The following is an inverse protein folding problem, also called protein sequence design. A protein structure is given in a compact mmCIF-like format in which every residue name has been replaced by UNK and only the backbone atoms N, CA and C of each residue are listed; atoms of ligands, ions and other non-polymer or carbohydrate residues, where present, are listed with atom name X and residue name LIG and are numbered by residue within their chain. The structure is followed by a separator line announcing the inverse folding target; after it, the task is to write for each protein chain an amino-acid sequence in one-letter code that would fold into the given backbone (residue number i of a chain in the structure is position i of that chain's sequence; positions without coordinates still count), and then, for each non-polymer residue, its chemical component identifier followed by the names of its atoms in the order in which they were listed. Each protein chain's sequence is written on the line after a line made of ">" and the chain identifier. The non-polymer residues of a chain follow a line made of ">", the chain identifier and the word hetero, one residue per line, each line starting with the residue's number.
data_IF_221290084555
#
_entry.id   IF_221290084555
#
_cell.length_a   1.000
_cell.length_b   1.000
_cell.length_c   1.000
_cell.angle_alpha   90.00
_cell.angle_beta   90.00
_cell.angle_gamma   90.00
#
_symmetry.space_group_name_H-M   'P 1'
#
loop_
_entity.id
_entity.type
_entity.pdbx_description
1 polymer ?
#
# COMPACT_ATOMS: atom_id res chain seq x y z
N UNK A 1 -39.78 -44.39 -1.93
CA UNK A 1 -38.84 -44.04 -2.72
C UNK A 1 -37.62 -44.80 -0.97
N UNK A 2 -37.19 -46.01 -0.99
CA UNK A 2 -36.23 -46.64 -0.26
C UNK A 2 -34.78 -46.15 -0.33
N UNK A 3 -34.43 -45.99 1.01
CA UNK A 3 -33.12 -46.66 1.27
C UNK A 3 -31.64 -45.64 0.62
N UNK A 4 -30.67 -44.61 1.30
CA UNK A 4 -29.38 -45.06 1.39
C UNK A 4 -28.49 -44.16 2.57
N UNK A 5 -28.86 -44.57 3.42
CA UNK A 5 -28.32 -44.00 4.95
C UNK A 5 -27.58 -44.93 5.79
N UNK A 6 -26.57 -45.91 5.52
CA UNK A 6 -25.60 -46.28 6.56
C UNK A 6 -24.18 -46.63 5.95
N UNK A 7 -23.04 -46.21 6.40
CA UNK A 7 -22.13 -46.69 6.65
C UNK A 7 -20.85 -46.19 7.05
N UNK A 8 -21.24 -46.40 8.66
CA UNK A 8 -19.90 -45.97 9.77
C UNK A 8 -19.50 -44.60 10.13
N UNK A 9 -19.95 -44.31 11.10
CA UNK A 9 -19.10 -43.41 12.19
C UNK A 9 -18.17 -44.61 12.58
N UNK A 10 -17.10 -44.39 13.09
CA UNK A 10 -16.44 -45.52 14.41
C UNK A 10 -14.80 -44.22 15.08
N UNK A 11 -15.14 -43.53 16.04
CA UNK A 11 -14.29 -42.71 16.79
C UNK A 11 -14.21 -41.50 17.54
N UNK A 12 -14.99 -41.00 18.47
CA UNK A 12 -14.93 -41.79 19.97
C UNK A 12 -14.24 -40.73 20.84
N UNK A 13 -14.07 -40.26 21.68
CA UNK A 13 -13.84 -39.86 23.30
C UNK A 13 -12.48 -39.35 23.43
N UNK A 14 -12.38 -38.82 24.02
CA UNK A 14 -11.09 -38.35 24.71
C UNK A 14 -10.20 -36.58 24.86
N UNK A 15 -11.64 -35.80 25.28
CA UNK A 15 -10.86 -34.20 25.51
C UNK A 15 -11.01 -34.24 26.99
N UNK A 16 -9.66 -34.08 27.81
CA UNK A 16 -9.62 -33.45 28.68
C UNK A 16 -8.34 -33.48 29.77
N UNK A 17 -7.49 -33.23 29.85
CA UNK A 17 -6.63 -32.96 30.83
C UNK A 17 -5.53 -31.88 30.05
N UNK A 18 -5.16 -30.45 30.09
CA UNK A 18 -3.71 -30.08 31.19
C UNK A 18 -3.94 -28.43 30.94
N UNK A 19 -4.27 -28.13 31.96
CA UNK A 19 -4.35 -26.58 31.72
C UNK A 19 -2.68 -25.88 32.28
N UNK A 20 -3.29 -24.03 31.73
CA UNK A 20 -2.45 -23.32 32.63
C UNK A 20 -0.96 -23.26 32.54
N UNK A 21 -0.48 -22.52 31.98
CA UNK A 21 0.39 -21.20 32.50
C UNK A 21 0.90 -20.33 31.34
N UNK A 22 0.70 -18.80 31.76
CA UNK A 22 1.27 -17.94 31.30
C UNK A 22 2.80 -17.56 31.92
N UNK A 23 3.22 -16.92 31.35
CA UNK A 23 4.48 -16.21 32.44
C UNK A 23 4.64 -14.64 31.84
N UNK A 24 4.61 -14.13 32.72
CA UNK A 24 5.03 -12.44 32.43
C UNK A 24 6.40 -12.71 33.01
N UNK A 25 6.71 -11.30 31.88
CA UNK A 25 8.16 -11.06 32.33
C UNK A 25 8.08 -9.59 33.05
N UNK A 26 8.78 -9.36 34.21
CA UNK A 26 9.26 -8.31 35.13
C UNK A 26 10.71 -7.96 35.45
N UNK A 27 10.60 -6.88 35.13
CA UNK A 27 12.13 -5.93 35.78
C UNK A 27 13.19 -6.33 36.82
N UNK A 28 14.18 -6.15 36.52
CA UNK A 28 15.37 -6.28 37.76
C UNK A 28 16.84 -5.59 37.20
N UNK A 29 16.60 -4.55 37.73
CA UNK A 29 17.68 -3.42 37.37
C UNK A 29 18.69 -3.34 38.60
N UNK A 30 20.26 -3.54 38.23
CA UNK A 30 21.19 -3.19 38.89
C UNK A 30 22.80 -3.39 38.35
N UNK A 31 23.26 -2.53 38.08
CA UNK A 31 24.88 -2.18 38.51
C UNK A 31 25.96 -2.06 37.38
N UNK A 32 26.43 -1.08 37.54
CA UNK A 32 27.95 -0.64 36.50
C UNK A 32 29.17 -0.10 37.81
N UNK A 33 30.23 0.59 37.71
CA UNK A 33 31.30 -0.19 37.34
C UNK A 33 32.44 -0.50 38.46
N UNK A 34 33.63 -0.87 38.28
CA UNK A 34 34.42 0.15 38.43
C UNK A 34 35.87 -0.14 36.92
N UNK A 35 36.72 1.11 37.05
CA UNK A 35 37.68 1.58 36.22
C UNK A 35 38.77 1.56 36.98
N UNK A 36 39.65 1.18 35.85
CA UNK A 36 41.47 1.42 35.62
C UNK A 36 42.05 0.17 34.85
N UNK A 37 42.97 0.45 34.06
CA UNK A 37 44.02 1.31 34.06
C UNK A 37 45.00 1.09 32.68
N UNK A 38 45.99 2.02 32.49
CA UNK A 38 46.62 2.76 31.41
C UNK A 38 47.95 1.75 30.81
N UNK A 39 48.23 1.83 30.21
CA UNK A 39 49.72 1.04 29.70
C UNK A 39 50.01 1.61 28.18
N UNK A 40 51.27 1.89 27.55
CA UNK A 40 51.60 2.25 26.51
C UNK A 40 52.53 2.09 25.99
N UNK A 41 52.46 1.68 24.56
CA UNK A 41 53.61 1.95 23.73
C UNK A 41 54.49 0.66 22.85
N UNK A 42 54.99 0.14 21.74
CA UNK A 42 54.62 0.46 20.82
C UNK A 42 54.92 -0.81 20.06
N UNK A 43 54.32 -1.04 18.56
CA UNK A 43 55.61 -1.43 17.27
C UNK A 43 55.55 -1.00 15.58
N UNK A 44 56.07 -0.48 15.41
CA UNK A 44 55.81 -0.26 14.06
C UNK A 44 56.63 -1.26 13.08
N UNK A 45 55.78 -1.44 11.89
CA UNK A 45 56.00 -1.88 10.86
C UNK A 45 55.55 -1.33 9.64
N UNK A 46 56.17 -1.00 8.60
CA UNK A 46 55.84 -0.66 7.22
C UNK A 46 55.41 -1.24 6.90
N UNK A 47 54.48 -1.55 5.45
CA UNK A 47 54.85 -2.52 4.35
C UNK A 47 53.72 -1.56 3.39
N UNK A 48 53.89 -0.55 2.46
CA UNK A 48 53.47 -0.14 1.54
C UNK A 48 53.03 -1.05 0.12
N UNK A 49 51.89 -1.35 -0.49
CA UNK A 49 51.98 -1.16 -1.83
C UNK A 49 50.72 -0.59 -2.66
N UNK A 50 50.91 0.49 -3.14
CA UNK A 50 50.23 1.25 -4.55
C UNK A 50 48.42 1.40 -4.44
N UNK A 51 48.09 2.09 -4.41
CA UNK A 51 46.83 2.39 -4.89
C UNK A 51 46.78 3.94 -6.31
N UNK A 52 46.22 3.78 -7.41
CA UNK A 52 45.96 4.55 -8.20
C UNK A 52 45.15 5.61 -7.70
N UNK A 53 45.14 7.13 -7.88
CA UNK A 53 44.20 8.51 -8.20
C UNK A 53 43.60 7.92 -9.41
N UNK A 54 42.12 7.65 -9.28
CA UNK A 54 41.23 8.05 -10.16
C UNK A 54 40.90 9.43 -10.23
N UNK A 55 40.72 10.00 -11.31
CA UNK A 55 40.65 11.55 -12.09
C UNK A 55 39.26 12.23 -10.90
N UNK A 56 39.18 13.57 -10.12
CA UNK A 56 38.76 14.52 -10.18
C UNK A 56 37.90 15.67 -10.82
N UNK A 57 36.66 15.09 -11.53
CA UNK A 57 36.12 16.34 -12.46
C UNK A 57 35.89 17.26 -12.26
N UNK A 58 36.88 18.48 -12.58
CA UNK A 58 36.71 19.84 -12.74
C UNK A 58 35.56 20.20 -12.81
N UNK A 59 34.70 21.14 -12.34
CA UNK A 59 33.76 22.19 -12.80
C UNK A 59 34.33 23.34 -13.57
N UNK A 60 33.85 23.83 -14.96
CA UNK A 60 34.42 24.59 -15.47
C UNK A 60 34.39 25.98 -15.19
N UNK A 61 35.57 26.92 -14.66
CA UNK A 61 34.90 28.44 -14.42
C UNK A 61 34.61 29.31 -15.80
N UNK A 62 33.29 29.99 -15.32
CA UNK A 62 33.01 30.35 -16.64
C UNK A 62 33.55 31.89 -16.22
N UNK A 63 33.98 32.70 -18.05
CA UNK A 63 34.74 33.64 -17.76
C UNK A 63 33.87 34.81 -18.04
N UNK A 64 34.30 35.50 -17.26
CA UNK A 64 33.94 37.33 -16.78
C UNK A 64 34.37 38.19 -18.33
N UNK A 65 33.18 38.93 -18.91
CA UNK A 65 33.51 39.40 -19.85
C UNK A 65 32.42 40.87 -19.83
N UNK A 66 32.53 42.21 -19.71
CA UNK A 66 31.55 43.47 -19.86
C UNK A 66 30.95 43.75 -20.79
N UNK A 67 30.41 44.07 -20.93
CA UNK A 67 29.23 44.82 -22.00
C UNK A 67 27.97 45.35 -21.57
N UNK A 68 27.41 46.32 -22.55
CA UNK A 68 25.79 46.77 -21.66
C UNK A 68 24.66 46.62 -22.34
N UNK A 69 23.76 46.44 -21.77
CA UNK A 69 22.37 46.88 -21.54
C UNK A 69 21.64 46.95 -22.90
N UNK A 70 20.46 46.29 -23.09
CA UNK A 70 18.78 46.70 -22.76
C UNK A 70 18.01 46.14 -22.09
N UNK A 71 17.27 46.89 -20.95
CA UNK A 71 15.90 46.16 -20.45
C UNK A 71 14.95 45.53 -20.88
N UNK A 72 14.58 44.67 -20.84
CA UNK A 72 13.07 44.13 -21.38
C UNK A 72 12.64 43.40 -19.50
N UNK A 73 12.02 44.57 -19.23
CA UNK A 73 10.88 44.04 -18.26
C UNK A 73 9.74 43.67 -18.40
N UNK A 74 10.00 42.75 -18.72
CA UNK A 74 8.43 41.47 -19.49
C UNK A 74 8.65 39.56 -19.42
N UNK A 75 9.36 39.30 -18.99
CA UNK A 75 9.44 37.86 -18.59
C UNK A 75 9.79 37.88 -16.54
N UNK A 76 8.02 38.10 -16.40
CA UNK A 76 7.84 37.06 -15.18
C UNK A 76 6.88 36.05 -15.72
N UNK A 77 8.00 34.92 -16.30
CA UNK A 77 8.01 33.54 -16.70
C UNK A 77 7.37 33.09 -15.15
N UNK A 78 6.22 32.70 -14.68
CA UNK A 78 5.79 32.25 -13.57
C UNK A 78 6.41 30.78 -14.08
N UNK A 79 7.91 30.82 -12.77
CA UNK A 79 8.14 29.43 -12.45
C UNK A 79 7.13 28.41 -12.25
N UNK A 80 7.20 27.98 -13.18
CA UNK A 80 6.05 26.98 -13.02
C UNK A 80 6.67 25.91 -12.17
N UNK A 81 6.00 25.87 -10.72
CA UNK A 81 6.07 25.28 -9.52
C UNK A 81 6.69 23.84 -10.13
N UNK A 82 7.93 22.94 -9.54
CA UNK A 82 8.00 21.96 -10.16
C UNK A 82 6.85 21.46 -9.41
N UNK A 83 6.60 19.82 -10.24
CA UNK A 83 5.12 19.78 -9.63
C UNK A 83 5.90 18.28 -8.35
N UNK A 84 5.06 19.14 -7.21
CA UNK A 84 5.34 18.71 -6.05
C UNK A 84 5.45 17.13 -5.19
N UNK A 85 6.34 16.68 -5.40
CA UNK A 85 6.16 14.84 -5.20
C UNK A 85 5.84 14.31 -4.17
N UNK A 86 4.38 13.75 -4.00
CA UNK A 86 3.70 12.74 -3.39
C UNK A 86 4.65 12.22 -2.76
N UNK A 87 4.28 11.58 -1.06
CA UNK A 87 4.59 10.75 -0.53
C UNK A 87 4.02 9.29 -0.61
N UNK A 88 2.49 9.57 -1.20
CA UNK A 88 1.64 8.02 -1.93
C UNK A 88 1.22 8.64 -2.96
N UNK A 89 1.30 7.77 -3.92
CA UNK A 89 0.47 7.63 -5.15
C UNK A 89 -1.06 7.55 -4.99
N UNK A 90 -1.91 8.19 -5.97
CA UNK A 90 -3.49 7.60 -5.59
C UNK A 90 -3.39 6.25 -6.10
N UNK A 91 -2.82 5.42 -6.37
CA UNK A 91 -2.38 3.70 -6.49
C UNK A 91 -2.14 3.19 -5.25
N UNK A 92 -1.98 3.65 -4.40
CA UNK A 92 -1.77 3.29 -2.81
C UNK A 92 0.32 3.35 -2.80
N UNK A 93 0.45 3.23 -3.83
CA UNK A 93 1.88 3.01 -3.83
C UNK A 93 2.65 3.82 -3.20
N UNK A 94 3.29 3.83 -2.30
CA UNK A 94 4.81 4.71 -1.69
C UNK A 94 5.70 5.00 -2.63
N UNK A 95 6.07 6.38 -2.55
CA UNK A 95 6.94 6.64 -2.87
C UNK A 95 8.14 7.13 -2.11
N UNK A 96 8.71 5.83 -1.03
CA UNK A 96 10.01 6.03 -0.84
C UNK A 96 10.41 4.85 -1.33
N UNK A 97 11.97 5.43 -1.39
CA UNK A 97 13.71 4.52 -1.31
C UNK A 97 14.26 4.25 0.16
N UNK A 98 14.62 3.01 0.59
CA UNK A 98 15.14 2.87 1.66
C UNK A 98 16.50 2.55 1.18
N UNK A 99 17.59 3.65 1.19
CA UNK A 99 18.65 3.62 0.91
C UNK A 99 18.85 3.07 2.26
N UNK A 100 20.89 2.82 1.80
CA UNK A 100 21.85 2.86 2.90
C UNK A 100 21.58 1.54 4.17
N UNK A 101 20.64 0.68 3.46
CA UNK A 101 19.94 -0.57 4.49
C UNK A 101 21.61 -1.61 4.45
N UNK A 102 22.73 -1.50 5.67
CA UNK A 102 23.50 -1.66 6.52
C UNK A 102 23.53 -3.31 6.24
N UNK A 103 22.09 -3.90 6.67
CA UNK A 103 21.45 -5.68 6.94
C UNK A 103 21.24 -6.14 5.98
N UNK A 104 21.88 -6.51 5.09
CA UNK A 104 20.83 -6.70 4.03
C UNK A 104 20.79 -8.49 3.70
N UNK A 105 21.52 -9.02 4.60
CA UNK A 105 21.51 -10.24 5.09
C UNK A 105 20.44 -10.91 5.55
N UNK A 106 19.08 -9.68 6.55
CA UNK A 106 17.93 -9.82 6.59
C UNK A 106 16.78 -10.38 5.71
N UNK A 107 16.81 -9.93 4.26
CA UNK A 107 16.33 -10.45 3.42
C UNK A 107 16.37 -11.75 3.15
N UNK A 108 17.68 -12.39 3.48
CA UNK A 108 18.13 -13.81 3.08
C UNK A 108 17.61 -14.61 4.02
N UNK A 109 18.00 -14.24 5.51
CA UNK A 109 17.12 -15.26 6.46
C UNK A 109 16.10 -15.38 6.28
N UNK A 110 14.98 -14.40 5.76
CA UNK A 110 13.07 -14.69 5.73
C UNK A 110 13.32 -14.78 4.12
N UNK A 111 13.96 -16.23 3.25
CA UNK A 111 13.80 -16.45 2.39
C UNK A 111 12.56 -16.77 1.87
N UNK A 112 11.22 -17.28 2.44
CA UNK A 112 10.23 -17.64 2.56
C UNK A 112 8.78 -16.22 2.26
N UNK A 113 9.11 -14.93 2.69
CA UNK A 113 8.66 -14.40 2.74
C UNK A 113 8.83 -13.27 0.92
N UNK A 114 10.48 -13.30 1.23
CA UNK A 114 10.96 -12.69 -0.04
C UNK A 114 10.96 -13.25 -1.46
N UNK A 115 10.69 -14.81 -1.51
CA UNK A 115 10.22 -15.28 -2.60
C UNK A 115 8.83 -14.89 -2.41
N UNK A 116 8.31 -14.59 -2.03
CA UNK A 116 6.31 -14.84 -2.16
C UNK A 116 6.23 -13.46 -2.42
N UNK A 117 6.96 -12.51 -2.13
CA UNK A 117 7.15 -10.87 -2.35
C UNK A 117 7.41 -10.36 -3.81
N UNK A 118 8.49 -11.32 -4.42
CA UNK A 118 9.38 -11.30 -5.72
C UNK A 118 8.18 -11.40 -6.61
N UNK A 119 8.25 -10.87 -7.89
CA UNK A 119 7.44 -10.36 -9.04
C UNK A 119 7.35 -10.94 -9.33
N UNK A 120 5.94 -11.74 -10.53
CA UNK A 120 6.08 -12.78 -10.86
C UNK A 120 6.81 -13.26 -11.90
N UNK A 121 7.79 -12.89 -12.41
CA UNK A 121 8.90 -13.37 -13.44
C UNK A 121 9.73 -13.69 -12.71
N UNK A 122 9.93 -13.08 -11.98
CA UNK A 122 10.98 -13.96 -10.92
C UNK A 122 10.58 -14.86 -10.12
N UNK A 123 9.53 -14.82 -10.30
CA UNK A 123 9.53 -15.99 -8.45
C UNK A 123 9.19 -17.14 -9.70
N UNK A 124 8.43 -17.28 -11.15
CA UNK A 124 8.61 -18.05 -12.12
C UNK A 124 9.76 -19.06 -12.37
N UNK A 125 10.99 -17.71 -12.67
CA UNK A 125 12.38 -17.97 -12.91
C UNK A 125 13.11 -18.92 -11.63
N UNK A 126 12.42 -18.46 -10.46
CA UNK A 126 13.14 -19.33 -9.36
C UNK A 126 12.86 -20.62 -9.59
N UNK A 127 11.21 -20.52 -9.98
CA UNK A 127 10.74 -21.51 -9.69
C UNK A 127 11.38 -22.72 -10.51
N UNK A 128 11.15 -22.45 -11.82
CA UNK A 128 11.97 -23.58 -12.40
C UNK A 128 13.81 -23.65 -12.87
N UNK A 129 14.19 -22.76 -11.93
CA UNK A 129 15.94 -22.89 -11.96
C UNK A 129 15.94 -23.97 -11.05
N UNK A 130 15.26 -23.84 -9.92
CA UNK A 130 14.95 -25.30 -8.59
C UNK A 130 15.08 -26.26 -9.06
N UNK A 131 14.40 -26.47 -9.74
CA UNK A 131 13.36 -28.05 -10.20
C UNK A 131 14.53 -28.44 -11.32
N UNK A 132 15.45 -27.18 -12.36
CA UNK A 132 16.05 -27.77 -13.11
C UNK A 132 17.25 -27.89 -12.41
N UNK A 133 17.92 -27.44 -11.47
CA UNK A 133 19.03 -27.40 -10.74
C UNK A 133 18.86 -28.85 -10.00
N UNK A 134 17.78 -29.10 -9.38
CA UNK A 134 17.81 -30.58 -8.53
C UNK A 134 17.76 -31.73 -9.74
N UNK A 135 17.48 -31.55 -10.71
CA UNK A 135 17.46 -32.67 -11.78
C UNK A 135 18.70 -32.71 -12.41
N UNK A 136 19.36 -31.72 -12.40
CA UNK A 136 20.84 -31.73 -12.86
C UNK A 136 21.69 -32.08 -11.82
N UNK A 137 21.63 -31.95 -10.89
CA UNK A 137 22.68 -32.54 -9.23
C UNK A 137 22.10 -34.16 -9.18
N UNK A 138 21.34 -34.16 -9.56
CA UNK A 138 20.79 -35.83 -8.92
C UNK A 138 21.15 -36.25 -10.51
N UNK A 139 20.62 -36.01 -11.85
CA UNK A 139 21.14 -36.76 -13.16
C UNK A 139 22.73 -36.86 -12.65
N UNK A 140 23.89 -35.68 -12.40
CA UNK A 140 25.11 -35.50 -12.51
C UNK A 140 25.42 -37.09 -11.38
N UNK A 141 24.65 -37.26 -9.95
CA UNK A 141 24.43 -38.37 -9.52
C UNK A 141 24.25 -39.65 -9.81
N UNK A 142 23.48 -39.87 -10.33
CA UNK A 142 23.13 -41.25 -11.01
C UNK A 142 24.04 -41.30 -12.04
N UNK A 143 24.69 -40.40 -12.94
CA UNK A 143 25.71 -40.64 -14.17
C UNK A 143 27.03 -41.27 -13.39
N UNK A 144 27.05 -40.37 -11.98
CA UNK A 144 28.91 -40.58 -11.44
C UNK A 144 28.66 -41.86 -10.35
N UNK A 145 27.89 -42.35 -10.36
CA UNK A 145 27.62 -43.85 -9.61
C UNK A 145 27.66 -44.96 -10.62
N UNK A 146 26.89 -44.88 -11.92
CA UNK A 146 27.10 -45.30 -13.62
C UNK A 146 28.18 -45.58 -13.81
N UNK A 147 29.30 -44.15 -13.60
CA UNK A 147 30.60 -44.18 -14.26
C UNK A 147 31.46 -45.01 -13.17
N UNK A 148 31.66 -44.52 -12.27
CA UNK A 148 32.46 -45.58 -11.09
C UNK A 148 32.09 -46.73 -10.78
N UNK A 149 30.78 -47.26 -10.63
CA UNK A 149 30.32 -48.87 -11.00
C UNK A 149 31.07 -49.58 -12.78
N UNK A 150 31.56 -48.76 -13.47
CA UNK A 150 32.04 -49.25 -14.88
C UNK A 150 30.77 -49.78 -15.56
N UNK A 151 29.50 -49.18 -15.17
CA UNK A 151 28.39 -50.02 -16.23
C UNK A 151 28.36 -48.88 -17.23
N UNK A 152 28.73 -48.10 -17.78
CA UNK A 152 28.95 -46.99 -18.82
C UNK A 152 30.08 -47.65 -19.79
N UNK A 153 30.71 -48.69 -19.34
CA UNK A 153 31.75 -49.80 -19.78
C UNK A 153 31.05 -50.68 -20.55
N UNK A 154 30.36 -51.58 -19.76
CA UNK A 154 29.79 -52.81 -19.85
C UNK A 154 28.23 -52.39 -20.86
N UNK A 155 27.99 -51.54 -21.32
CA UNK A 155 26.47 -51.35 -22.34
C UNK A 155 27.09 -52.17 -23.28
N UNK A 156 25.48 -53.11 -22.84
CA UNK A 156 25.48 -53.64 -24.01
C UNK A 156 25.86 -55.73 -23.20
N UNK A 157 26.10 -55.59 -22.61
CA UNK A 157 27.18 -57.09 -22.05
C UNK A 157 25.90 -57.52 -21.43
N UNK A 158 25.60 -59.33 -22.00
CA UNK A 158 25.20 -59.75 -21.22
C UNK A 158 24.66 -60.30 -19.65
N UNK A 159 26.10 -60.32 -19.49
CA UNK A 159 26.55 -61.16 -18.04
C UNK A 159 26.73 -59.98 -17.21
N UNK A 160 26.35 -58.52 -17.37
CA UNK A 160 26.67 -57.35 -16.33
C UNK A 160 25.09 -56.66 -16.10
N UNK A 161 24.91 -56.73 -14.80
CA UNK A 161 23.57 -55.83 -14.71
C UNK A 161 23.74 -54.48 -13.96
N UNK A 162 23.62 -53.63 -14.81
CA UNK A 162 23.99 -52.33 -14.25
C UNK A 162 23.29 -51.68 -13.20
N UNK A 163 23.31 -50.88 -12.44
CA UNK A 163 22.50 -49.93 -11.61
C UNK A 163 21.25 -49.82 -11.89
N UNK A 164 21.49 -48.98 -12.76
CA UNK A 164 20.33 -48.63 -13.71
C UNK A 164 19.74 -49.10 -15.17
N UNK A 165 19.04 -49.63 -15.70
CA UNK A 165 19.33 -50.26 -16.93
C UNK A 165 18.96 -49.44 -18.32
N UNK A 166 19.29 -49.52 -19.37
CA UNK A 166 19.16 -48.23 -20.19
C UNK A 166 19.56 -47.10 -20.40
N UNK A 167 20.62 -46.68 -19.42
CA UNK A 167 21.62 -45.53 -18.92
C UNK A 167 22.83 -45.56 -19.72
N UNK A 168 22.79 -45.14 -21.11
CA UNK A 168 23.82 -44.97 -21.92
C UNK A 168 24.61 -43.74 -21.79
N UNK A 169 24.55 -42.59 -21.29
CA UNK A 169 25.51 -41.69 -20.83
C UNK A 169 24.21 -40.26 -19.78
N UNK A 170 25.11 -39.06 -20.17
CA UNK A 170 24.78 -38.11 -18.92
C UNK A 170 22.95 -38.02 -19.20
N UNK A 171 22.58 -37.49 -20.47
CA UNK A 171 21.05 -37.45 -20.97
C UNK A 171 20.21 -38.47 -20.48
N UNK A 172 20.73 -39.61 -20.65
CA UNK A 172 19.65 -40.58 -20.16
C UNK A 172 19.30 -40.69 -18.15
N UNK A 173 20.71 -40.34 -17.49
CA UNK A 173 21.16 -40.25 -16.53
C UNK A 173 20.03 -38.79 -15.77
N UNK A 174 20.24 -37.72 -15.82
CA UNK A 174 19.19 -36.79 -16.86
C UNK A 174 17.18 -37.08 -16.34
N UNK A 175 17.23 -37.92 -17.72
CA UNK A 175 16.03 -38.24 -17.70
C UNK A 175 15.87 -38.96 -16.52
N UNK A 176 16.31 -39.97 -16.26
CA UNK A 176 16.08 -41.11 -15.17
C UNK A 176 15.77 -40.19 -14.05
N UNK A 177 16.77 -39.46 -13.70
CA UNK A 177 16.60 -38.43 -12.85
C UNK A 177 15.31 -37.35 -12.76
N UNK A 178 14.76 -36.82 -13.61
CA UNK A 178 13.22 -36.17 -13.39
C UNK A 178 12.24 -37.46 -13.38
N UNK A 179 12.66 -38.92 -14.14
CA UNK A 179 11.03 -39.70 -14.25
C UNK A 179 10.85 -40.28 -12.81
N UNK A 180 12.25 -40.05 -11.70
CA UNK A 180 12.55 -40.47 -10.51
C UNK A 180 11.79 -39.01 -9.49
N UNK A 181 12.39 -37.82 -10.07
CA UNK A 181 11.83 -36.66 -9.07
C UNK A 181 10.34 -36.34 -9.09
N UNK A 182 9.90 -36.29 -10.37
CA UNK A 182 8.52 -35.89 -10.87
C UNK A 182 7.51 -37.08 -10.57
N UNK A 183 8.42 -38.50 -10.12
CA UNK A 183 7.00 -39.56 -9.94
C UNK A 183 6.69 -40.09 -10.96
N UNK A 184 6.76 -40.06 -12.02
CA UNK A 184 6.56 -40.64 -13.85
C UNK A 184 6.95 -41.59 -13.63
N UNK A 185 8.06 -42.20 -13.42
CA UNK A 185 8.74 -43.67 -13.80
C UNK A 185 7.48 -44.50 -15.09
N UNK A 186 8.59 -43.90 -16.27
CA UNK A 186 8.11 -44.37 -17.56
C UNK A 186 8.41 -46.15 -17.57
N UNK A 187 9.12 -46.59 -16.80
CA UNK A 187 9.20 -47.86 -16.67
C UNK A 187 10.50 -48.44 -17.80
N UNK A 188 11.18 -47.61 -18.67
CA UNK A 188 12.06 -47.61 -19.58
C UNK A 188 13.57 -47.48 -19.03
N UNK A 189 13.71 -47.02 -17.99
CA UNK A 189 14.52 -47.00 -16.80
C UNK A 189 14.56 -47.37 -15.18
N UNK A 190 15.06 -48.49 -15.20
CA UNK A 190 14.50 -49.21 -13.73
C UNK A 190 16.47 -49.57 -13.06
N UNK A 191 15.80 -49.12 -11.61
CA UNK A 191 16.31 -49.84 -10.70
C UNK A 191 16.77 -50.79 -10.43
N UNK A 192 18.06 -51.89 -10.31
CA UNK A 192 18.33 -52.90 -10.08
C UNK A 192 19.36 -53.03 -8.81
N UNK A 193 18.66 -54.32 -8.22
CA UNK A 193 18.88 -54.43 -6.33
C UNK A 193 20.37 -54.99 -6.16
N UNK A 194 21.41 -54.42 -7.51
CA UNK A 194 22.65 -55.04 -7.42
C UNK A 194 23.81 -53.83 -6.84
N UNK A 195 23.09 -52.57 -7.00
CA UNK A 195 23.91 -51.39 -6.42
C UNK A 195 23.02 -50.88 -4.83
N UNK A 196 23.56 -50.95 -3.65
CA UNK A 196 22.85 -50.30 -2.51
C UNK A 196 22.99 -49.03 -2.90
N UNK A 197 24.25 -48.29 -3.33
CA UNK A 197 24.29 -46.63 -3.32
C UNK A 197 23.25 -45.86 -4.12
N UNK A 198 22.64 -47.31 -5.22
CA UNK A 198 21.65 -46.49 -6.02
C UNK A 198 20.21 -46.24 -5.33
N UNK A 199 20.15 -47.35 -4.55
CA UNK A 199 18.76 -47.24 -3.55
C UNK A 199 19.11 -46.22 -2.71
N UNK A 200 20.09 -46.17 -2.14
CA UNK A 200 20.38 -44.73 -0.74
C UNK A 200 19.89 -43.89 -1.77
N UNK A 201 20.50 -43.23 -3.36
CA UNK A 201 20.49 -42.52 -3.84
C UNK A 201 19.13 -42.20 -4.02
N UNK A 202 18.65 -43.22 -4.56
CA UNK A 202 16.52 -42.83 -4.52
C UNK A 202 15.59 -42.62 -3.35
N UNK A 203 16.35 -43.41 -2.33
CA UNK A 203 15.51 -42.53 -1.04
C UNK A 203 15.83 -40.89 -0.77
N UNK A 204 17.33 -40.77 -0.97
CA UNK A 204 17.66 -39.50 -0.48
C UNK A 204 17.14 -38.79 -1.55
N UNK A 205 16.44 -38.85 -2.91
CA UNK A 205 16.30 -37.87 -4.15
C UNK A 205 14.50 -37.90 -3.68
N UNK A 206 14.04 -39.02 -3.67
CA UNK A 206 12.80 -39.06 -3.06
C UNK A 206 12.30 -38.23 -2.15
N UNK A 207 13.06 -38.31 -0.95
CA UNK A 207 12.74 -37.17 0.28
C UNK A 207 12.92 -36.05 0.10
N UNK A 208 14.30 -35.62 -0.58
CA UNK A 208 14.74 -34.18 -0.85
C UNK A 208 13.66 -33.33 -2.13
N UNK A 209 13.81 -34.48 -2.70
CA UNK A 209 12.29 -33.82 -4.33
C UNK A 209 10.88 -33.63 -3.48
N UNK A 210 10.48 -34.51 -2.42
CA UNK A 210 8.93 -34.26 -2.22
C UNK A 210 9.26 -33.26 -0.79
N UNK A 211 10.39 -32.48 -0.54
CA UNK A 211 10.61 -30.86 0.40
C UNK A 211 10.62 -30.03 -0.53
N UNK A 212 11.37 -30.04 -1.40
CA UNK A 212 11.52 -29.65 -2.53
C UNK A 212 10.25 -28.92 -3.24
N UNK A 213 9.53 -29.87 -3.48
CA UNK A 213 8.40 -30.04 -3.92
C UNK A 213 7.33 -28.97 -2.91
N UNK A 214 7.22 -29.55 -1.84
CA UNK A 214 6.03 -29.22 -0.82
C UNK A 214 6.37 -27.77 -0.80
N UNK A 215 7.67 -27.44 -0.18
CA UNK A 215 8.27 -25.76 -0.36
C UNK A 215 7.72 -25.03 -1.82
N UNK A 216 8.17 -25.29 -2.41
CA UNK A 216 7.69 -24.60 -4.44
C UNK A 216 5.98 -24.35 -4.20
N UNK A 217 5.48 -25.37 -3.70
CA UNK A 217 3.92 -25.44 -4.14
C UNK A 217 3.38 -24.67 -2.89
N UNK A 218 3.84 -24.81 -2.03
CA UNK A 218 3.75 -23.81 -0.86
C UNK A 218 3.53 -22.26 -0.89
N UNK A 219 5.02 -22.19 -1.57
CA UNK A 219 5.18 -20.45 -1.59
C UNK A 219 4.27 -19.72 -3.07
N UNK A 220 4.01 -20.94 -4.08
CA UNK A 220 2.94 -20.61 -5.11
C UNK A 220 1.98 -19.94 -4.46
N UNK A 221 1.11 -21.33 -3.64
CA UNK A 221 -0.03 -21.27 -3.60
C UNK A 221 -0.64 -20.14 -2.15
N UNK A 222 0.83 -19.89 -1.35
CA UNK A 222 0.53 -18.44 -0.65
C UNK A 222 0.56 -17.24 -1.79
N UNK A 223 1.16 -17.13 -2.94
CA UNK A 223 1.55 -16.05 -3.41
C UNK A 223 0.66 -15.69 -4.12
N UNK A 224 -0.61 -16.72 -4.79
CA UNK A 224 -2.03 -16.73 -5.34
C UNK A 224 -2.67 -16.29 -4.49
N UNK A 225 -2.77 -16.66 -3.17
CA UNK A 225 -3.85 -16.61 -2.57
C UNK A 225 -3.66 -14.79 -1.70
N UNK A 226 -2.72 -14.65 -1.81
CA UNK A 226 -2.30 -12.50 -1.59
C UNK A 226 -3.72 -12.09 -1.78
N UNK A 227 -4.28 -11.17 -0.88
CA UNK A 227 -5.53 -10.64 -1.42
C UNK A 227 -4.87 -9.23 -1.66
N UNK A 228 -3.52 -8.86 -2.67
CA UNK A 228 -3.21 -7.60 -3.04
C UNK A 228 -3.91 -7.39 -4.41
N UNK A 229 -4.66 -8.59 -5.27
CA UNK A 229 -5.71 -7.79 -6.40
C UNK A 229 -6.76 -7.27 -5.98
N UNK A 230 -6.92 -7.94 -4.06
CA UNK A 230 -8.23 -6.81 -3.73
C UNK A 230 -8.44 -5.67 -3.52
N UNK A 231 -7.06 -5.51 -3.32
CA UNK A 231 -7.09 -3.72 -2.91
C UNK A 231 -7.32 -2.80 -3.89
N UNK A 232 -6.75 -3.58 -5.59
CA UNK A 232 -7.89 -3.07 -6.76
C UNK A 232 -8.89 -2.71 -6.68
N UNK A 233 -9.87 -3.31 -6.25
CA UNK A 233 -11.09 -3.51 -6.48
C UNK A 233 -11.75 -2.32 -5.25
N UNK A 234 -11.21 -1.74 -4.27
CA UNK A 234 -11.42 -0.86 -3.24
C UNK A 234 -11.10 0.49 -4.26
N UNK A 235 -11.84 1.66 -4.62
CA UNK A 235 -11.84 2.52 -4.98
C UNK A 235 -12.27 3.64 -3.76
N UNK A 236 -11.41 4.67 -4.31
CA UNK A 236 -11.94 6.18 -3.53
C UNK A 236 -11.81 7.16 -4.39
N UNK A 237 -12.51 8.24 -4.10
CA UNK A 237 -12.35 9.25 -4.91
C UNK A 237 -11.51 9.67 -5.20
N UNK A 238 -11.42 10.94 -6.26
CA UNK A 238 -10.48 11.35 -6.65
C UNK A 238 -9.80 12.32 -6.06
N UNK A 239 -10.97 12.92 -5.80
CA UNK A 239 -10.91 14.32 -4.56
C UNK A 239 -11.27 14.13 -3.48
N UNK A 240 -11.19 15.04 -2.47
CA UNK A 240 -11.42 14.79 -1.35
C UNK A 240 -12.62 16.17 -1.17
N UNK A 241 -13.69 16.56 -0.62
CA UNK A 241 -14.42 18.04 -0.41
C UNK A 241 -14.40 18.40 1.00
N UNK A 242 -14.44 19.87 1.30
CA UNK A 242 -14.97 20.47 2.08
C UNK A 242 -15.98 21.07 2.50
N UNK A 243 -16.85 20.53 2.91
CA UNK A 243 -18.61 21.64 2.63
C UNK A 243 -19.11 21.62 4.65
N UNK A 244 -20.29 22.88 4.56
CA UNK A 244 -21.40 22.52 5.77
C UNK A 244 -21.87 21.24 5.41
N UNK A 245 -22.12 20.48 6.55
CA UNK A 245 -22.86 19.20 6.93
C UNK A 245 -23.23 19.78 8.26
N UNK A 246 -24.75 19.14 9.00
CA UNK A 246 -25.27 19.91 10.34
C UNK A 246 -24.70 21.33 10.89
N UNK A 247 -24.24 22.16 10.06
CA UNK A 247 -23.60 23.44 10.57
C UNK A 247 -21.97 23.36 11.14
N UNK A 248 -21.37 22.18 10.98
CA UNK A 248 -20.12 21.80 11.23
C UNK A 248 -19.35 21.66 9.58
N UNK A 249 -18.08 22.18 9.11
CA UNK A 249 -17.08 21.62 8.43
C UNK A 249 -16.63 20.78 8.51
N UNK A 250 -17.08 20.17 7.48
CA UNK A 250 -16.00 18.27 7.51
C UNK A 250 -15.23 18.09 6.28
N UNK A 251 -14.75 17.71 6.50
CA UNK A 251 -13.42 16.80 5.12
C UNK A 251 -14.05 15.88 4.87
N UNK A 252 -14.47 15.54 3.80
CA UNK A 252 -14.89 14.35 3.40
C UNK A 252 -14.38 13.55 2.29
N UNK A 253 -14.14 12.19 1.86
CA UNK A 253 -14.15 11.66 0.67
C UNK A 253 -14.97 9.93 0.78
N UNK A 254 -15.24 10.01 -0.78
CA UNK A 254 -16.00 8.61 -0.65
C UNK A 254 -15.26 7.25 -0.86
N UNK A 255 -15.30 6.51 -0.46
CA UNK A 255 -14.98 5.27 -0.40
C UNK A 255 -16.00 4.02 -1.08
N UNK A 256 -15.27 2.93 -2.07
CA UNK A 256 -16.60 1.83 -2.56
C UNK A 256 -16.04 0.48 -2.80
N UNK A 257 -16.31 -0.49 -2.55
CA UNK A 257 -16.10 -1.78 -3.29
C UNK A 257 -16.83 -2.10 -4.50
N UNK A 258 -16.21 -2.29 -5.49
CA UNK A 258 -16.48 -2.96 -6.66
C UNK A 258 -17.71 -4.57 -6.91
N UNK A 259 -16.78 -5.04 -5.61
CA UNK A 259 -17.20 -6.39 -5.51
C UNK A 259 -18.01 -6.79 -5.04
N UNK A 260 -19.44 -7.34 -5.41
CA UNK A 260 -19.97 -8.06 -4.51
C UNK A 260 -20.25 -8.70 -2.81
N UNK A 261 -18.73 -9.51 -2.82
CA UNK A 261 -18.06 -10.24 -1.67
C UNK A 261 -18.12 -9.04 -0.41
N UNK A 262 -17.99 -9.28 0.40
CA UNK A 262 -17.84 -8.01 1.98
C UNK A 262 -16.56 -8.24 2.08
N UNK A 263 -16.07 -6.77 2.44
CA UNK A 263 -14.90 -6.26 3.47
C UNK A 263 -15.27 -7.10 4.70
N UNK A 264 -14.78 -7.88 5.47
CA UNK A 264 -14.84 -8.57 6.81
C UNK A 264 -14.42 -7.68 7.57
N UNK A 265 -15.04 -6.67 9.11
CA UNK A 265 -14.09 -6.00 9.32
C UNK A 265 -13.44 -4.72 9.13
N UNK A 266 -13.96 -4.13 8.18
CA UNK A 266 -13.92 -3.07 7.47
C UNK A 266 -13.27 -1.90 8.37
N UNK A 267 -12.34 -1.38 8.90
CA UNK A 267 -11.84 0.12 9.20
C UNK A 267 -11.17 1.07 8.22
N UNK A 268 -11.47 2.10 8.71
CA UNK A 268 -10.84 3.41 7.91
C UNK A 268 -9.95 4.13 8.48
N UNK A 269 -8.83 4.22 8.12
CA UNK A 269 -7.96 5.80 8.83
C UNK A 269 -7.69 6.22 8.12
N UNK A 270 -7.67 7.86 8.55
CA UNK A 270 -6.40 9.16 7.53
C UNK A 270 -5.62 9.52 8.40
N UNK A 271 -4.68 9.72 7.97
CA UNK A 271 -2.97 10.50 8.24
C UNK A 271 -3.08 11.96 7.35
N UNK A 272 -2.90 13.25 8.43
CA UNK A 272 -2.30 14.00 7.90
C UNK A 272 -0.78 14.08 7.75
N UNK A 273 0.02 13.80 6.77
CA UNK A 273 1.67 14.42 6.50
C UNK A 273 1.90 15.60 6.44
N UNK A 274 2.56 16.50 7.16
CA UNK A 274 3.19 18.10 6.57
C UNK A 274 4.43 17.96 7.89
N UNK A 275 5.12 18.75 6.85
CA UNK A 275 6.65 19.05 7.42
C UNK A 275 5.92 19.70 8.42
N UNK A 276 6.62 19.86 9.72
CA UNK A 276 6.52 20.42 11.00
C UNK A 276 7.62 20.95 11.74
N UNK A 277 8.25 22.24 11.96
CA UNK A 277 8.94 22.55 13.09
C UNK A 277 8.40 22.59 14.49
N UNK A 278 9.13 21.94 15.73
CA UNK A 278 8.72 22.34 16.76
C UNK A 278 9.12 23.67 17.06
N UNK A 279 8.50 23.81 18.80
CA UNK A 279 8.65 25.01 19.34
C UNK A 279 9.89 25.14 19.96
N UNK A 280 10.73 24.57 20.10
CA UNK A 280 12.36 23.86 20.30
C UNK A 280 13.27 24.08 19.01
N UNK A 281 12.51 23.80 17.93
CA UNK A 281 13.46 24.49 16.76
C UNK A 281 13.69 22.83 15.99
N UNK A 282 13.29 21.59 16.34
CA UNK A 282 13.24 20.33 15.16
C UNK A 282 12.86 20.36 14.67
N UNK A 283 12.85 20.15 13.17
CA UNK A 283 12.57 20.06 11.90
C UNK A 283 12.32 18.67 11.59
N UNK A 284 10.94 18.06 11.74
CA UNK A 284 10.32 17.00 11.69
C UNK A 284 9.67 17.11 9.74
N UNK A 285 10.46 16.32 8.62
CA UNK A 285 10.25 16.49 7.72
C UNK A 285 8.85 15.94 7.49
N UNK A 286 8.49 14.67 7.60
CA UNK A 286 6.94 14.28 7.09
C UNK A 286 6.03 14.13 8.17
N UNK A 287 6.01 14.83 9.30
CA UNK A 287 5.44 14.31 10.80
C UNK A 287 3.82 14.19 10.33
N UNK A 288 3.40 12.95 10.48
CA UNK A 288 2.16 12.10 10.51
C UNK A 288 1.05 12.14 11.66
N UNK A 289 0.20 13.35 11.52
CA UNK A 289 -0.87 13.37 12.80
C UNK A 289 -2.53 12.48 12.14
N UNK A 290 -2.99 11.59 13.29
CA UNK A 290 -4.09 11.01 13.09
C UNK A 290 -5.04 12.00 12.69
N UNK A 291 -6.05 11.66 11.73
CA UNK A 291 -7.21 12.21 11.49
C UNK A 291 -8.73 11.37 11.94
N UNK A 292 -9.44 12.08 12.93
CA UNK A 292 -10.67 11.36 13.40
C UNK A 292 -11.37 11.09 12.36
N UNK A 293 -11.77 10.01 11.92
CA UNK A 293 -13.13 9.65 11.20
C UNK A 293 -14.15 8.77 11.90
N UNK A 294 -14.07 8.85 12.89
CA UNK A 294 -14.99 7.90 13.59
C UNK A 294 -14.66 7.23 14.91
N UNK A 295 -12.73 6.92 15.07
CA UNK A 295 -12.33 6.38 16.17
C UNK A 295 -13.25 6.46 17.58
N UNK A 296 -13.51 7.72 17.85
CA UNK A 296 -13.85 7.92 19.41
C UNK A 296 -15.84 6.84 19.23
N UNK A 297 -16.10 6.93 18.26
CA UNK A 297 -17.51 6.45 18.12
C UNK A 297 -18.00 5.12 17.65
N UNK A 298 -16.63 4.86 16.97
CA UNK A 298 -16.33 3.77 16.75
C UNK A 298 -17.54 3.19 15.08
N UNK A 299 -17.81 4.64 14.20
CA UNK A 299 -17.87 5.00 13.00
C UNK A 299 -16.65 4.59 12.06
N UNK A 300 -15.37 4.47 12.49
CA UNK A 300 -14.48 4.08 11.62
C UNK A 300 -14.25 2.44 11.36
N UNK A 301 -15.18 1.94 11.94
CA UNK A 301 -15.70 -0.14 11.54
C UNK A 301 -16.72 0.46 10.31
N UNK A 302 -16.40 0.07 9.08
CA UNK A 302 -17.47 0.22 8.09
C UNK A 302 -18.12 -1.01 7.52
N UNK A 303 -19.49 -0.95 7.44
CA UNK A 303 -20.40 -1.62 6.66
C UNK A 303 -20.20 -1.24 5.26
N UNK A 304 -19.31 -1.58 4.86
CA UNK A 304 -19.61 -0.92 3.38
C UNK A 304 -19.68 -2.47 2.11
N UNK A 305 -21.13 -1.41 1.67
CA UNK A 305 -21.37 -2.64 0.73
C UNK A 305 -21.88 -1.54 -0.36
N UNK A 306 -22.62 -0.63 -0.22
CA UNK A 306 -22.55 0.62 -1.07
C UNK A 306 -21.74 1.70 -1.25
N UNK A 307 -21.18 2.86 -1.68
CA UNK A 307 -20.51 3.65 -1.83
C UNK A 307 -20.74 4.32 -0.31
N UNK A 308 -19.86 4.57 0.42
CA UNK A 308 -19.83 5.64 1.51
C UNK A 308 -18.84 6.83 1.68
N UNK A 309 -19.29 7.87 2.20
CA UNK A 309 -18.70 9.03 2.13
C UNK A 309 -17.95 8.94 3.57
N UNK A 310 -16.47 8.89 3.96
CA UNK A 310 -16.29 9.02 4.97
C UNK A 310 -15.80 10.82 5.56
N UNK A 311 -16.85 11.07 6.86
CA UNK A 311 -16.72 12.71 6.97
C UNK A 311 -15.97 12.75 8.32
N UNK A 312 -15.22 13.46 7.98
CA UNK A 312 -14.39 14.00 9.24
C UNK A 312 -14.39 15.02 9.75
N UNK A 313 -15.09 15.24 10.87
CA UNK A 313 -15.43 16.69 11.96
C UNK A 313 -14.23 17.67 11.83
N UNK A 314 -14.18 19.01 11.18
CA UNK A 314 -13.44 19.36 11.59
C UNK A 314 -13.70 20.23 13.17
N UNK A 315 -13.37 20.08 14.29
CA UNK A 315 -13.09 20.22 15.48
C UNK A 315 -12.22 21.16 15.72
N UNK A 316 -12.28 21.78 17.28
CA UNK A 316 -11.12 22.01 17.85
C UNK A 316 -9.30 21.26 17.98
N UNK A 317 -9.80 20.17 17.53
CA UNK A 317 -8.77 18.71 17.80
C UNK A 317 -8.36 18.78 16.51
N UNK A 318 -8.93 19.25 15.10
CA UNK A 318 -8.73 18.45 14.13
C UNK A 318 -7.19 19.41 13.41
N UNK A 319 -6.35 18.54 12.91
CA UNK A 319 -5.34 20.00 12.57
C UNK A 319 -5.74 20.69 11.62
N UNK A 320 -7.15 20.91 10.90
CA UNK A 320 -7.43 21.93 9.76
C UNK A 320 -8.37 22.85 10.77
N UNK A 321 -8.38 23.35 11.91
CA UNK A 321 -9.10 23.67 12.84
C UNK A 321 -9.01 25.10 11.98
N UNK A 322 -8.19 26.14 11.91
CA UNK A 322 -7.42 27.41 11.58
C UNK A 322 -7.41 27.10 10.32
N UNK A 323 -7.88 26.26 9.56
CA UNK A 323 -7.84 26.33 7.78
C UNK A 323 -8.91 27.16 7.16
N UNK A 324 -8.90 27.93 6.63
CA UNK A 324 -9.90 28.48 5.49
C UNK A 324 -9.23 28.32 4.10
N UNK A 325 -10.52 28.68 3.80
CA UNK A 325 -10.63 28.93 1.98
C UNK A 325 -9.24 28.86 1.30
N UNK A 326 -8.58 30.42 1.53
CA UNK A 326 -7.37 30.85 0.90
C UNK A 326 -5.81 30.16 1.36
N UNK A 327 -6.30 29.75 2.38
CA UNK A 327 -5.21 28.97 3.64
C UNK A 327 -4.80 27.75 2.70
N UNK A 328 -6.04 26.88 2.33
CA UNK A 328 -5.87 25.64 1.82
C UNK A 328 -4.73 25.27 0.49
N UNK A 329 -5.09 27.01 -0.24
CA UNK A 329 -4.42 26.76 -1.60
C UNK A 329 -2.50 27.74 -1.29
N UNK A 330 -2.78 27.42 0.20
CA UNK A 330 -1.38 28.04 0.49
C UNK A 330 -0.08 26.90 1.32
N UNK A 331 -0.97 26.68 1.89
CA UNK A 331 -0.86 25.16 2.97
C UNK A 331 -0.43 24.15 2.01
N UNK A 332 0.84 23.12 2.23
CA UNK A 332 1.57 22.17 1.79
C UNK A 332 1.19 20.59 2.53
N UNK A 333 0.17 20.02 2.10
CA UNK A 333 -0.21 19.25 3.63
C UNK A 333 -0.57 17.96 2.22
N UNK A 334 -0.37 17.04 2.75
CA UNK A 334 -1.08 15.47 1.95
C UNK A 334 -1.89 14.26 2.68
N UNK A 335 -2.96 14.40 2.90
CA UNK A 335 -3.89 13.49 3.48
C UNK A 335 -4.26 11.81 3.11
N UNK A 336 -3.14 11.01 3.59
CA UNK A 336 -3.06 9.69 3.38
C UNK A 336 -4.43 8.71 3.66
N UNK A 337 -5.31 8.41 3.13
CA UNK A 337 -6.21 7.36 3.93
C UNK A 337 -5.80 5.87 3.48
N UNK A 338 -6.51 4.89 4.30
CA UNK A 338 -5.72 3.52 4.64
C UNK A 338 -7.67 3.06 4.95
N UNK A 339 -7.73 2.12 4.10
CA UNK A 339 -8.79 1.08 4.27
C UNK A 339 -8.36 -0.28 4.48
N UNK A 340 -8.60 -0.93 5.81
CA UNK A 340 -8.26 -2.36 6.27
C UNK A 340 -9.25 -2.90 6.49
N UNK A 341 -9.44 -4.20 6.03
CA UNK A 341 -10.17 -5.39 6.39
C UNK A 341 -9.78 -6.37 5.93
N UNK A 342 -10.90 -7.93 6.15
CA UNK A 342 -10.44 -9.22 5.86
C UNK A 342 -11.20 -9.99 4.60
N UNK A 343 -10.32 -10.21 3.66
CA UNK A 343 -11.23 -10.78 2.85
C UNK A 343 -12.19 -12.12 2.80
N UNK A 344 -13.53 -12.18 2.63
CA UNK A 344 -14.18 -13.22 2.74
C UNK A 344 -14.35 -14.47 2.65
N UNK A 345 -13.64 -14.64 1.13
CA UNK A 345 -13.55 -16.10 0.98
C UNK A 345 -11.98 -16.64 1.62
N UNK A 346 -10.83 -15.87 1.99
CA UNK A 346 -9.61 -16.39 2.73
C UNK A 346 -8.99 -16.07 3.53
N UNK A 347 -10.30 -15.15 4.34
CA UNK A 347 -9.94 -15.01 5.60
C UNK A 347 -8.23 -13.91 6.01
N UNK A 348 -7.51 -13.43 4.85
CA UNK A 348 -6.67 -12.47 4.78
C UNK A 348 -6.74 -11.28 5.01
N UNK A 349 -5.99 -10.46 5.25
CA UNK A 349 -6.10 -8.98 5.90
C UNK A 349 -5.45 -8.25 4.54
N UNK A 350 -6.58 -7.32 4.05
CA UNK A 350 -5.90 -6.12 3.13
C UNK A 350 -5.65 -5.29 2.90
N UNK A 351 -5.37 -4.30 3.06
CA UNK A 351 -5.41 -3.03 3.13
C UNK A 351 -4.89 -1.86 1.51
N UNK A 352 -6.01 -1.24 1.25
CA UNK A 352 -5.90 -0.65 0.51
C UNK A 352 -5.75 0.84 0.78
N UNK A 353 -5.21 2.07 -0.17
CA UNK A 353 -4.30 2.74 0.35
C UNK A 353 -4.76 4.27 -0.27
N UNK A 354 -5.23 5.26 -0.64
CA UNK A 354 -4.94 6.59 -1.10
C UNK A 354 -4.35 7.72 -0.77
N UNK A 355 -4.24 8.45 -1.67
CA UNK A 355 -3.84 10.16 -1.07
C UNK A 355 -4.30 10.96 -1.71
N UNK A 356 -4.51 12.42 -0.93
CA UNK A 356 -4.97 13.48 -1.03
C UNK A 356 -4.04 14.90 -0.87
N UNK A 357 -3.79 15.37 -2.17
CA UNK A 357 -3.13 16.54 -2.09
C UNK A 357 -3.87 18.24 -1.80
N UNK A 358 -3.21 18.64 -1.31
CA UNK A 358 -3.66 20.34 -1.37
C UNK A 358 -4.53 20.27 -2.20
N UNK A 359 -3.68 20.53 -3.68
CA UNK A 359 -4.55 20.58 -4.92
C UNK A 359 -6.38 19.68 -5.22
N UNK A 360 -6.13 18.36 -4.52
CA UNK A 360 -7.19 17.70 -4.65
C UNK A 360 -8.56 17.94 -3.93
N UNK A 361 -7.94 18.53 -2.98
CA UNK A 361 -9.27 19.34 -2.24
C UNK A 361 -9.65 19.72 -2.05
N UNK A 362 -10.72 19.53 -2.59
CA UNK A 362 -12.06 21.07 -3.21
C UNK A 362 -13.12 21.59 -2.05
N UNK A 363 -12.39 23.02 -1.94
CA UNK A 363 -13.61 23.96 -0.62
C UNK A 363 -14.56 24.18 -1.41
N UNK A 364 -16.14 23.67 -0.76
CA UNK A 364 -17.38 24.09 -1.28
C UNK A 364 -17.90 23.25 -1.93
N UNK A 365 -17.04 21.74 -1.95
CA UNK A 365 -17.73 20.68 -3.25
C UNK A 365 -18.80 19.73 -2.01
N UNK A 366 -19.78 19.32 -2.79
CA UNK A 366 -20.27 18.02 -1.94
C UNK A 366 -20.57 16.60 -2.93
N UNK A 367 -20.24 15.63 -2.69
CA UNK A 367 -20.23 14.71 -4.05
C UNK A 367 -21.94 14.41 -4.56
N UNK A 368 -22.13 13.94 -5.57
CA UNK A 368 -23.04 13.68 -6.39
C UNK A 368 -23.60 12.29 -5.69
N UNK A 369 -24.98 12.26 -5.34
CA UNK A 369 -25.83 10.95 -4.90
C UNK A 369 -25.44 9.95 -6.21
N UNK A 370 -24.92 8.73 -5.61
CA UNK A 370 -24.80 7.42 -6.26
C UNK A 370 -25.75 6.56 -6.22
N UNK A 371 -26.39 6.60 -5.38
CA UNK A 371 -27.58 5.45 -5.11
C UNK A 371 -28.62 5.62 -5.44
N UNK A 372 -29.41 5.25 -6.39
CA UNK A 372 -31.43 5.01 -7.04
C UNK A 372 -31.43 3.91 -6.69
N UNK A 373 -32.92 4.32 -6.38
CA UNK A 373 -33.82 2.80 -6.26
C UNK A 373 -34.99 2.67 -7.35
N UNK A 374 -34.67 1.03 -7.65
CA UNK A 374 -34.94 0.62 -8.51
C UNK A 374 -35.60 -0.21 -7.93
N UNK A 375 -37.05 -1.12 -8.69
CA UNK A 375 -37.93 -1.86 -8.50
C UNK A 375 -37.67 -3.39 -7.47
N UNK A 376 -37.20 -3.29 -7.00
CA UNK A 376 -36.89 -4.39 -5.57
C UNK A 376 -35.29 -4.45 -5.60
N UNK A 377 -34.27 -3.63 -5.83
CA UNK A 377 -33.04 -3.51 -5.34
C UNK A 377 -32.59 -1.78 -5.55
N UNK A 378 -31.54 -1.67 -4.58
CA UNK A 378 -30.77 -0.52 -4.76
C UNK A 378 -29.65 -0.31 -6.13
N UNK A 379 -29.32 0.82 -6.89
CA UNK A 379 -28.46 0.69 -8.14
C UNK A 379 -27.77 1.31 -7.53
N UNK A 380 -26.14 1.04 -7.84
CA UNK A 380 -24.90 2.45 -7.77
C UNK A 380 -24.64 2.95 -9.08
N UNK A 381 -24.83 4.06 -9.18
CA UNK A 381 -23.91 4.50 -10.54
C UNK A 381 -22.67 4.65 -9.98
N UNK A 382 -21.68 4.24 -10.66
CA UNK A 382 -20.40 4.22 -10.43
C UNK A 382 -20.03 5.43 -11.53
N UNK A 383 -20.54 5.81 -12.42
CA UNK A 383 -20.11 6.77 -13.14
C UNK A 383 -20.17 7.97 -12.32
N UNK A 384 -21.24 8.53 -11.55
CA UNK A 384 -21.25 9.53 -10.38
C UNK A 384 -20.16 9.24 -9.68
N UNK A 385 -19.54 8.26 -9.43
CA UNK A 385 -18.61 7.45 -8.02
C UNK A 385 -18.15 9.11 -7.63
N UNK A 386 -17.11 9.53 -8.93
CA UNK A 386 -16.51 10.54 -8.35
C UNK A 386 -17.07 11.57 -8.51
N UNK A 387 -17.75 11.86 -9.09
CA UNK A 387 -19.03 13.39 -9.21
C UNK A 387 -18.92 14.00 -8.45
N UNK A 388 -18.56 15.86 -8.27
CA UNK A 388 -18.77 16.47 -6.94
C UNK A 388 -19.50 17.61 -8.19
N UNK A 389 -20.39 18.65 -6.87
CA UNK A 389 -21.19 19.34 -6.97
C UNK A 389 -20.39 20.90 -6.22
N UNK A 390 -20.81 21.89 -6.74
CA UNK A 390 -20.26 22.70 -5.72
C UNK A 390 -21.64 23.50 -4.78
N UNK A 391 -20.92 23.87 -4.00
CA UNK A 391 -22.68 24.34 -2.50
C UNK A 391 -22.18 25.53 -1.94
N UNK A 392 -22.77 26.11 -1.39
CA UNK A 392 -22.92 27.28 -1.16
C UNK A 392 -22.20 26.96 0.44
N UNK A 393 -20.60 27.45 0.56
CA UNK A 393 -19.68 26.96 1.80
C UNK A 393 -18.88 28.23 2.27
N UNK A 394 -19.04 28.74 3.55
CA UNK A 394 -18.62 29.64 4.08
C UNK A 394 -17.18 30.00 3.46
N UNK A 395 -16.25 31.07 3.83
CA UNK A 395 -14.82 30.93 2.80
C UNK A 395 -13.89 30.51 4.46
N UNK A 396 -14.50 31.30 5.65
CA UNK A 396 -13.99 31.47 7.01
C UNK A 396 -13.13 30.49 7.09
N UNK A 397 -12.22 29.71 8.43
CA UNK A 397 -11.72 28.90 8.80
C UNK A 397 -13.02 28.14 9.72
N UNK A 398 -13.03 26.96 10.61
CA UNK A 398 -14.10 26.49 11.53
C UNK A 398 -13.86 27.24 12.84
N UNK A 399 -12.13 27.54 13.08
CA UNK A 399 -12.28 28.45 14.40
C UNK A 399 -13.79 29.68 14.19
N UNK A 400 -13.19 30.41 13.33
CA UNK A 400 -13.94 31.84 13.19
C UNK A 400 -15.34 31.68 12.79
N UNK A 401 -16.29 30.22 12.25
CA UNK A 401 -17.12 29.74 12.03
C UNK A 401 -17.83 29.26 13.64
N UNK A 402 -17.21 28.92 14.44
CA UNK A 402 -17.34 28.66 15.70
C UNK A 402 -17.44 29.62 16.58
N UNK A 403 -16.93 30.26 16.59
CA UNK A 403 -16.79 32.30 17.08
C UNK A 403 -17.97 32.72 16.43
N UNK A 404 -17.78 32.72 16.03
CA UNK A 404 -19.24 33.13 14.76
C UNK A 404 -20.52 32.61 15.53
N UNK A 405 -20.64 31.20 15.64
CA UNK A 405 -21.73 30.58 16.40
C UNK A 405 -21.89 31.34 17.66
N UNK A 406 -20.77 31.13 18.28
CA UNK A 406 -21.16 31.38 19.99
C UNK A 406 -21.34 33.46 20.09
N UNK A 407 -21.22 33.88 19.14
CA UNK A 407 -21.75 35.05 19.44
C UNK A 407 -23.38 35.47 18.68
N UNK A 408 -23.29 34.52 17.94
CA UNK A 408 -24.88 34.32 17.36
C UNK A 408 -25.42 34.85 15.93
N UNK A 409 -24.07 35.47 15.73
CA UNK A 409 -24.52 35.70 14.05
C UNK A 409 -24.95 34.91 12.90
N UNK A 410 -25.68 35.12 12.44
CA UNK A 410 -25.93 34.12 11.48
C UNK A 410 -25.01 33.64 10.44
N UNK A 411 -24.57 32.73 9.96
CA UNK A 411 -23.40 32.61 8.93
C UNK A 411 -23.96 32.82 7.55
N UNK A 412 -24.35 33.88 7.21
CA UNK A 412 -24.54 34.41 6.32
C UNK A 412 -23.73 36.02 5.48
N UNK A 413 -23.70 36.11 7.14
CA UNK A 413 -22.90 37.69 6.92
C UNK A 413 -21.32 37.66 7.48
N UNK A 414 -20.28 36.81 7.94
CA UNK A 414 -19.04 37.06 7.75
C UNK A 414 -18.59 37.65 6.84
N UNK A 415 -17.93 38.71 7.13
CA UNK A 415 -17.60 39.81 6.13
C UNK A 415 -16.09 39.37 5.33
N UNK A 416 -15.92 39.31 3.89
CA UNK A 416 -14.80 38.86 3.47
C UNK A 416 -13.74 39.39 4.11
N UNK A 417 -12.46 38.63 4.59
CA UNK A 417 -11.32 39.47 5.35
C UNK A 417 -11.03 40.78 4.19
N UNK A 418 -11.54 41.96 4.45
CA UNK A 418 -11.41 42.84 3.87
C UNK A 418 -9.90 43.51 4.18
N UNK A 419 -8.96 43.63 4.01
CA UNK A 419 -7.39 44.25 3.90
C UNK A 419 -7.69 45.83 4.86
N UNK A 420 -6.79 45.80 5.89
CA UNK A 420 -7.11 47.47 6.07
C UNK A 420 -6.00 48.11 5.27
N UNK A 421 -6.66 49.58 4.58
CA UNK A 421 -6.10 50.39 4.06
C UNK A 421 -6.86 51.13 3.44
N UNK A 422 -7.20 52.40 4.10
CA UNK A 422 -8.07 53.44 4.03
C UNK A 422 -8.51 53.84 3.16
N UNK A 423 -9.54 55.09 2.77
CA UNK A 423 -9.75 56.50 2.64
C UNK A 423 -10.94 57.02 2.62
N UNK A 424 -11.53 57.74 3.06
CA UNK A 424 -12.44 58.44 3.41
C UNK A 424 -13.19 58.61 1.57
N UNK A 425 -14.44 59.05 1.65
CA UNK A 425 -15.26 60.17 1.28
C UNK A 425 -16.54 60.01 1.55
N UNK A 426 -16.68 61.36 2.14
CA UNK A 426 -18.67 60.98 2.44
C UNK A 426 -19.42 61.51 0.71
N UNK A 427 -20.18 61.50 0.10
CA UNK A 427 -21.18 62.01 -0.63
C UNK A 427 -22.73 61.50 0.21
N UNK A 428 -23.57 62.37 0.47
CA UNK A 428 -24.57 61.85 0.59
C UNK A 428 -25.46 62.31 -0.74
N UNK A 429 -26.99 61.76 -0.45
CA UNK A 429 -28.24 63.02 -0.70
C UNK A 429 -29.57 61.61 -1.45
N UNK A 430 -30.46 62.08 -0.35
CA UNK A 430 -31.76 61.98 -1.21
C UNK A 430 -32.60 61.42 -1.57
N UNK A 431 -33.21 60.95 -0.63
CA UNK A 431 -34.61 60.21 -0.90
C UNK A 431 -35.64 61.21 -1.24
N UNK A 432 -36.18 60.49 -2.43
CA UNK A 432 -37.49 60.86 -3.31
C UNK A 432 -38.73 60.11 -3.61
N UNK A 433 -39.59 60.28 -2.13
CA UNK A 433 -41.15 59.49 -3.16
C UNK A 433 -41.53 60.45 -3.63
N UNK A 434 -43.07 59.72 -3.98
CA UNK A 434 -43.51 60.72 -5.26
C UNK A 434 -44.66 59.95 -5.88
N UNK A 435 -45.76 60.08 -5.25
CA UNK A 435 -47.60 59.38 -5.64
C UNK A 435 -48.10 59.24 -6.66
N UNK A 436 -48.73 58.57 -6.65
CA UNK A 436 -50.30 58.98 -6.96
C UNK A 436 -50.26 59.32 -9.02
N UNK A 437 -51.43 58.27 -9.31
CA UNK A 437 -52.44 58.11 -9.78
C UNK A 437 -53.45 57.34 -10.84
N UNK A 438 -54.32 56.93 -10.61
CA UNK A 438 -55.09 55.49 -11.00
C UNK A 438 -55.08 55.98 -12.82
N UNK A 439 -55.58 55.04 -13.63
CA UNK A 439 -57.16 54.83 -14.14
C UNK A 439 -56.88 53.77 -14.94
N UNK A 440 -58.38 53.08 -14.94
CA UNK A 440 -58.55 51.51 -15.36
C UNK A 440 -59.97 52.08 -15.87
N UNK A 441 -60.23 51.76 -17.31
CA UNK A 441 -61.33 50.57 -17.40
C UNK A 441 -61.16 49.76 -18.46
N UNK A 442 -62.03 48.20 -18.22
CA UNK A 442 -62.75 47.32 -19.62
C UNK A 442 -61.88 46.68 -20.25
N UNK A 443 -62.64 45.12 -20.15
CA UNK A 443 -62.33 44.13 -21.54
C UNK A 443 -62.76 43.16 -21.20
N UNK A 444 -63.57 42.24 -20.68
CA UNK A 444 -63.96 41.01 -20.98
C UNK A 444 -63.28 39.89 -20.97
N UNK A 445 -63.22 38.93 -20.27
CA UNK A 445 -64.06 37.49 -20.48
C UNK A 445 -63.27 36.72 -21.37
N UNK A 446 -63.36 35.05 -21.36
CA UNK A 446 -64.15 33.94 -21.90
C UNK A 446 -62.08 33.49 -22.59
N UNK A 447 -62.23 32.23 -21.98
CA UNK A 447 -62.69 30.91 -21.58
C UNK A 447 -61.99 29.68 -22.06
N UNK A 448 -61.64 29.02 -21.27
CA UNK A 448 -61.55 26.97 -21.73
C UNK A 448 -60.17 26.87 -22.76
N UNK A 449 -59.67 26.14 -21.75
CA UNK A 449 -59.49 24.77 -21.83
C UNK A 449 -58.15 24.12 -20.73
#
# INVERSE_FOLDING_TARGET
>A
MENTREWLGAAGSGWNLLGVAGCCWEEGNQGRPPMAGDSRIPMNQDMEIGATPRDSKKIPKQVRDDGPIPTDRSRLLVEAKKPRQRYMEKSGKCNVHHGNVQETYRYLSDLFTTLVDLKWRFNLLVFTLVYTVTWLFFGLMWWLIAYVRGDLDHVGDVDWVPCVENLSGFVSAFLFSIETETTIGYGFRVITEKCPEGIVLLLVQAILGSIVNAFMVGCMFVKISQPKKRAETLMFSHHAVISLRDDKLCLMFRVGDLRNSHIVEASIRAKLIQSRQTKEGEFIPLNQTDINVGFDTGDDRLFLVSPLIISHEINEKSPFWEMSRARLQQEEFEVVVILEGMVEATGMTCQARSSYMDSEVLWGHRFTPVLTREKGFYEVDYNSFHATYETRTPSCCAKELAEARREGWPPRQLPSTTLLGGWATEDGVQEAEGEGARDTPDGEADGSA
#
